data_IF_392389741999
#
_entry.id   IF_392389741999
#
_cell.length_a   1.000
_cell.length_b   1.000
_cell.length_c   1.000
_cell.angle_alpha   90.00
_cell.angle_beta   90.00
_cell.angle_gamma   90.00
#
_symmetry.space_group_name_H-M   'P 1'
#
loop_
_entity.id
_entity.type
_entity.pdbx_description
1 polymer ?
#
# COMPACT_ATOMS: atom_id res chain seq x y z
N UNK A 1 14.94 -6.78 17.73
CA UNK A 1 14.56 -6.54 19.21
C UNK A 1 14.57 -7.33 19.94
N UNK A 2 15.31 -7.47 21.18
CA UNK A 2 15.39 -9.16 22.04
C UNK A 2 14.24 -9.01 22.76
N UNK A 3 12.87 -8.15 22.81
CA UNK A 3 11.47 -7.72 23.18
C UNK A 3 10.23 -7.82 22.78
N UNK A 4 10.25 -7.67 21.74
CA UNK A 4 9.20 -7.79 20.61
C UNK A 4 8.53 -8.85 19.85
N UNK A 5 7.24 -8.56 19.63
CA UNK A 5 6.51 -10.14 18.65
C UNK A 5 6.10 -9.42 17.50
N UNK A 6 5.87 -10.27 16.29
CA UNK A 6 5.26 -9.34 15.14
C UNK A 6 3.97 -9.01 15.66
N UNK A 7 3.78 -7.79 15.25
CA UNK A 7 2.49 -7.60 15.54
C UNK A 7 1.35 -7.75 13.86
N UNK A 8 1.26 -9.15 14.72
CA UNK A 8 -0.39 -9.37 13.59
C UNK A 8 -1.70 -8.70 13.86
N UNK A 9 -2.11 -8.26 12.59
CA UNK A 9 -3.77 -7.65 12.42
C UNK A 9 -4.39 -8.68 13.45
N UNK A 10 -5.43 -7.78 14.05
CA UNK A 10 -6.22 -8.18 15.08
C UNK A 10 -7.10 -9.64 14.41
N UNK A 11 -7.38 -9.61 13.08
CA UNK A 11 -8.44 -10.32 12.66
C UNK A 11 -7.49 -11.88 12.31
N UNK A 12 -6.27 -12.10 12.73
CA UNK A 12 -5.34 -13.07 12.82
C UNK A 12 -6.01 -13.78 13.91
N UNK A 13 -6.82 -13.71 14.79
CA UNK A 13 -7.10 -13.89 16.28
C UNK A 13 -6.12 -14.91 17.16
N UNK A 14 -4.89 -15.01 16.86
CA UNK A 14 -3.99 -15.90 17.70
C UNK A 14 -2.29 -14.92 18.05
N UNK A 15 -2.17 -15.68 18.93
CA UNK A 15 -0.76 -14.65 19.04
C UNK A 15 0.07 -15.22 18.40
N UNK A 16 1.07 -14.24 18.53
CA UNK A 16 2.09 -14.42 17.10
C UNK A 16 3.40 -15.62 17.22
N UNK A 17 3.52 -16.07 16.18
CA UNK A 17 4.28 -17.55 16.37
C UNK A 17 5.99 -17.31 15.38
N UNK A 18 6.61 -18.14 15.92
CA UNK A 18 8.15 -17.85 15.35
C UNK A 18 8.32 -17.52 13.86
N UNK A 19 7.25 -18.93 12.98
CA UNK A 19 6.87 -18.44 11.59
C UNK A 19 6.22 -17.44 11.28
N UNK A 20 5.78 -16.53 12.13
CA UNK A 20 5.04 -15.47 11.74
C UNK A 20 5.78 -13.95 11.16
N UNK A 21 7.69 -14.48 11.54
CA UNK A 21 8.56 -13.36 11.40
C UNK A 21 8.80 -13.82 9.40
N UNK A 22 8.32 -14.87 9.18
CA UNK A 22 8.80 -14.91 8.01
C UNK A 22 7.72 -14.98 7.21
N UNK A 23 6.47 -15.41 7.38
CA UNK A 23 5.35 -15.21 6.59
C UNK A 23 4.37 -13.99 6.34
N UNK A 24 5.07 -13.17 7.39
CA UNK A 24 4.03 -12.00 7.66
C UNK A 24 4.59 -10.77 7.27
N UNK A 25 6.03 -11.47 6.03
CA UNK A 25 6.63 -10.49 5.17
C UNK A 25 6.93 -10.80 3.93
N UNK A 26 6.90 -9.39 3.22
CA UNK A 26 7.24 -10.06 1.58
C UNK A 26 8.39 -10.30 1.25
N UNK A 27 8.85 -11.50 0.28
CA UNK A 27 9.84 -11.86 -0.16
C UNK A 27 11.29 -10.94 -0.42
N UNK A 28 10.73 -9.56 -0.98
CA UNK A 28 11.14 -8.32 -1.25
C UNK A 28 11.49 -7.45 0.05
N UNK A 29 11.12 -7.71 0.94
CA UNK A 29 11.55 -6.89 1.96
C UNK A 29 13.19 -6.75 2.57
N UNK A 30 13.51 -4.89 2.66
CA UNK A 30 14.65 -4.48 2.16
C UNK A 30 14.99 -3.98 3.80
N UNK A 31 13.90 -2.82 4.01
CA UNK A 31 14.01 -1.86 5.03
C UNK A 31 13.33 -2.11 6.53
N UNK A 32 13.86 -2.19 7.40
CA UNK A 32 12.86 -2.15 8.56
C UNK A 32 12.49 -1.25 8.97
N UNK A 33 11.36 -1.38 9.54
CA UNK A 33 10.82 -0.27 10.56
C UNK A 33 9.06 -0.10 10.15
N UNK A 34 8.63 -0.62 9.62
CA UNK A 34 7.18 -0.79 9.29
C UNK A 34 6.49 -1.64 10.39
N UNK A 35 5.47 -1.51 11.22
CA UNK A 35 4.75 -1.92 11.94
C UNK A 35 3.86 -3.29 11.27
N UNK A 36 3.34 -2.63 10.04
CA UNK A 36 2.25 -3.75 9.43
C UNK A 36 3.07 -4.11 7.97
N UNK A 37 2.73 -5.58 7.64
CA UNK A 37 3.47 -5.43 6.37
C UNK A 37 2.31 -5.30 5.39
N UNK A 38 3.13 -5.06 3.70
CA UNK A 38 2.12 -4.74 3.12
C UNK A 38 1.42 -6.58 2.25
N UNK A 39 0.15 -6.94 2.97
CA UNK A 39 -0.36 -8.01 2.76
C UNK A 39 -0.87 -8.20 1.39
N UNK A 40 -0.91 -7.48 0.58
CA UNK A 40 -1.05 -7.85 -0.61
C UNK A 40 0.18 -8.37 -1.36
N UNK A 41 1.58 -7.77 -1.18
CA UNK A 41 2.49 -7.91 -1.63
C UNK A 41 3.19 -9.67 -1.61
N UNK A 42 2.22 -9.85 -0.29
CA UNK A 42 2.81 -11.74 0.36
C UNK A 42 2.26 -12.44 -0.65
N UNK A 43 0.86 -11.93 -1.69
CA UNK A 43 0.57 -12.93 -2.82
C UNK A 43 1.72 -12.86 -3.87
N UNK A 44 3.31 -12.49 -4.05
CA UNK A 44 3.99 -12.37 -4.80
C UNK A 44 5.18 -13.02 -4.05
N UNK A 45 5.64 -14.54 -4.21
CA UNK A 45 6.52 -15.19 -4.52
C UNK A 45 8.15 -15.24 -5.42
N UNK A 46 9.10 -15.30 -5.02
CA UNK A 46 9.71 -15.60 -6.03
C UNK A 46 9.69 -16.33 -7.55
N UNK A 47 8.73 -17.22 -7.69
CA UNK A 47 8.29 -17.33 -8.87
C UNK A 47 7.17 -16.65 -9.74
N UNK A 48 6.89 -16.12 -9.16
CA UNK A 48 5.80 -14.80 -9.69
C UNK A 48 6.42 -13.61 -9.83
N UNK A 49 7.54 -13.55 -8.92
CA UNK A 49 8.48 -12.21 -9.60
C UNK A 49 9.22 -12.60 -10.75
N UNK A 50 9.53 -13.50 -10.84
CA UNK A 50 10.61 -14.52 -12.21
C UNK A 50 9.82 -14.01 -13.63
N UNK A 51 8.21 -14.86 -13.38
CA UNK A 51 7.18 -14.88 -14.45
C UNK A 51 6.86 -13.35 -14.78
N UNK A 52 7.15 -12.33 -13.69
CA UNK A 52 6.31 -11.11 -14.57
C UNK A 52 7.81 -10.25 -15.48
N UNK A 53 9.17 -10.87 -14.61
CA UNK A 53 10.14 -10.37 -15.52
C UNK A 53 10.29 -11.24 -16.84
N UNK A 54 9.78 -12.37 -17.11
CA UNK A 54 9.89 -13.33 -18.25
C UNK A 54 8.97 -12.89 -18.81
N UNK A 55 7.47 -12.19 -18.74
CA UNK A 55 6.73 -11.25 -19.40
C UNK A 55 7.06 -10.14 -19.54
N UNK A 56 8.35 -9.75 -19.21
CA UNK A 56 8.19 -8.23 -20.15
C UNK A 56 8.07 -7.08 -18.85
N UNK A 57 7.28 -7.51 -17.83
CA UNK A 57 6.64 -6.61 -16.61
C UNK A 57 8.11 -6.00 -15.84
N UNK A 58 8.04 -4.50 -16.22
CA UNK A 58 9.49 -4.43 -14.92
C UNK A 58 8.71 -4.02 -13.46
N UNK A 59 9.44 -4.42 -12.71
CA UNK A 59 9.18 -4.24 -11.13
C UNK A 59 10.17 -2.83 -10.49
N UNK A 60 9.64 -2.48 -9.63
CA UNK A 60 10.33 -1.04 -8.96
C UNK A 60 10.01 -1.18 -7.24
N UNK A 61 10.50 -1.19 -5.91
CA UNK A 61 9.80 -0.78 -5.07
C UNK A 61 10.25 0.62 -4.37
N UNK A 62 9.04 0.41 -3.57
CA UNK A 62 8.85 1.74 -2.32
C UNK A 62 9.05 1.84 -1.08
N UNK A 63 9.31 2.45 -0.25
CA UNK A 63 9.24 1.89 1.49
C UNK A 63 8.35 3.09 1.60
N UNK A 64 7.27 2.28 3.08
CA UNK A 64 6.21 3.11 3.40
C UNK A 64 6.39 2.52 4.95
N UNK A 65 7.21 2.90 5.94
CA UNK A 65 7.32 2.96 7.35
C UNK A 65 5.78 3.08 7.60
N UNK A 66 4.94 2.01 7.56
CA UNK A 66 3.62 1.93 7.99
C UNK A 66 3.67 1.74 9.61
N UNK A 67 3.06 3.13 10.15
CA UNK A 67 2.14 3.18 12.15
C UNK A 67 1.22 1.76 12.75
N UNK A 68 1.52 2.29 13.79
CA UNK A 68 0.55 1.13 14.75
C UNK A 68 -1.28 1.69 14.02
N UNK A 69 -1.07 2.76 13.80
CA UNK A 69 -1.96 3.63 13.39
C UNK A 69 -3.30 2.92 12.43
N UNK A 70 -2.56 2.53 11.33
CA UNK A 70 -3.18 1.82 10.57
C UNK A 70 -4.09 0.87 10.73
N UNK A 71 -3.97 -0.09 12.18
CA UNK A 71 -5.06 -0.74 12.11
C UNK A 71 -6.23 0.10 13.48
N UNK A 72 -6.02 1.04 13.43
CA UNK A 72 -7.03 1.77 14.42
C UNK A 72 -8.46 2.04 12.99
N UNK A 73 -9.59 1.77 13.96
CA UNK A 73 -10.64 1.74 13.41
C UNK A 73 -10.93 3.73 13.17
N UNK A 74 -11.77 3.92 12.03
CA UNK A 74 -12.12 5.61 11.89
C UNK A 74 -13.00 5.75 13.26
N UNK A 75 -12.92 5.99 14.16
CA UNK A 75 -13.73 6.73 15.64
C UNK A 75 -14.90 8.23 15.55
N UNK A 76 -14.32 9.07 14.18
CA UNK A 76 -14.93 10.09 13.99
C UNK A 76 -16.37 10.03 13.69
N UNK A 77 -16.98 10.53 13.35
CA UNK A 77 -18.63 10.95 12.95
C UNK A 77 -18.08 11.66 11.81
N UNK A 78 -17.44 12.72 11.52
CA UNK A 78 -17.37 13.00 10.45
C UNK A 78 -15.88 12.79 9.92
N UNK A 79 -15.59 12.25 8.24
CA UNK A 79 -14.35 12.28 7.81
C UNK A 79 -13.54 13.20 7.50
N UNK A 80 -14.49 14.38 7.65
CA UNK A 80 -13.10 15.34 7.87
C UNK A 80 -12.53 15.59 8.76
N UNK A 81 -12.74 15.19 10.03
CA UNK A 81 -12.15 15.27 11.30
C UNK A 81 -11.39 14.53 11.94
N UNK A 82 -11.48 13.00 10.61
CA UNK A 82 -10.08 12.41 10.34
C UNK A 82 -8.56 13.02 10.74
N UNK A 83 -7.73 12.64 11.02
CA UNK A 83 -6.15 13.04 11.28
C UNK A 83 -5.41 11.45 10.78
N UNK A 84 -4.57 11.53 9.85
CA UNK A 84 -3.58 10.56 9.72
C UNK A 84 -2.59 11.04 10.67
N UNK A 85 -2.13 9.51 11.05
CA UNK A 85 -0.25 9.59 11.46
C UNK A 85 0.23 9.68 10.36
N UNK A 86 1.39 10.63 11.07
CA UNK A 86 2.58 10.65 9.81
C UNK A 86 3.11 9.25 9.47
N UNK A 87 3.60 9.25 8.46
CA UNK A 87 4.38 7.88 7.95
C UNK A 87 5.66 8.28 7.21
N UNK A 88 6.62 7.56 7.55
CA UNK A 88 7.54 7.76 6.89
C UNK A 88 7.80 7.06 5.55
N UNK A 89 7.84 7.45 3.97
CA UNK A 89 7.90 6.69 2.48
C UNK A 89 9.77 7.31 2.42
N UNK A 90 9.90 6.55 0.97
CA UNK A 90 11.19 6.63 0.41
C UNK A 90 10.32 6.05 -1.07
N UNK A 91 10.64 7.14 -2.73
CA UNK A 91 10.76 6.90 -3.63
C UNK A 91 11.90 7.30 -4.10
N UNK A 92 12.44 5.59 -4.35
CA UNK A 92 13.64 5.97 -4.75
C UNK A 92 14.10 6.54 -6.44
N UNK A 93 14.74 7.00 -6.78
CA UNK A 93 14.96 7.51 -8.22
C UNK A 93 15.15 6.45 -9.33
N UNK A 94 15.65 5.34 -9.17
CA UNK A 94 15.35 4.26 -9.64
C UNK A 94 13.96 3.83 -10.09
N UNK A 95 12.78 3.81 -9.05
CA UNK A 95 11.50 3.77 -8.96
C UNK A 95 10.72 4.50 -10.33
N UNK A 96 11.53 6.01 -10.18
CA UNK A 96 10.68 7.21 -10.68
C UNK A 96 10.95 6.85 -12.61
N UNK A 97 12.67 6.48 -12.59
CA UNK A 97 12.75 6.20 -14.16
C UNK A 97 12.30 5.33 -14.48
N UNK A 98 11.78 4.22 -13.63
CA UNK A 98 10.89 3.23 -14.36
C UNK A 98 9.49 3.55 -14.42
N UNK A 99 9.10 4.17 -13.87
CA UNK A 99 7.76 4.46 -13.72
C UNK A 99 7.65 5.56 -15.39
N UNK A 100 8.62 6.56 -15.26
CA UNK A 100 8.78 7.48 -16.35
C UNK A 100 9.22 6.88 -17.94
N UNK A 101 9.96 5.96 -17.89
CA UNK A 101 9.73 4.92 -19.07
C UNK A 101 8.34 4.34 -19.42
N UNK A 102 7.85 3.50 -18.48
CA UNK A 102 6.74 2.48 -18.43
C UNK A 102 5.95 3.54 -19.29
N UNK A 103 5.44 4.93 -18.70
CA UNK A 103 4.49 5.99 -19.02
C UNK A 103 4.55 6.60 -20.93
N UNK A 104 6.01 6.25 -21.05
CA UNK A 104 6.64 6.54 -22.60
C UNK A 104 6.25 6.18 -23.49
N UNK A 105 6.25 4.21 -23.17
CA UNK A 105 5.36 3.65 -23.93
C UNK A 105 4.15 3.04 -24.00
N UNK A 106 3.59 3.94 -23.06
CA UNK A 106 2.00 4.39 -23.06
C UNK A 106 1.54 3.19 -22.14
N UNK A 107 2.35 2.40 -21.13
CA UNK A 107 2.41 1.72 -20.39
C UNK A 107 1.66 2.15 -18.73
N UNK A 108 1.23 1.55 -18.29
CA UNK A 108 0.82 1.61 -16.60
C UNK A 108 1.25 1.47 -15.59
N UNK A 109 1.14 1.88 -14.28
CA UNK A 109 2.00 1.74 -12.94
C UNK A 109 1.09 0.89 -12.56
N UNK A 110 1.01 -0.27 -11.60
CA UNK A 110 0.67 -0.62 -11.08
C UNK A 110 1.10 -1.17 -9.62
N UNK A 111 0.37 -0.49 -8.48
CA UNK A 111 0.48 -0.39 -7.24
C UNK A 111 0.18 -1.83 -6.53
N UNK A 112 0.78 -2.50 -6.46
CA UNK A 112 0.60 -3.69 -5.43
C UNK A 112 0.83 -3.34 -3.46
N UNK A 113 -0.55 -3.52 -3.35
CA UNK A 113 -1.14 -3.00 -2.03
C UNK A 113 -1.08 -0.79 -1.47
N UNK A 114 -2.06 -0.85 -0.78
CA UNK A 114 -2.22 0.50 -0.80
C UNK A 114 -0.84 1.40 -0.02
N UNK A 115 -0.24 0.66 0.27
CA UNK A 115 1.15 1.22 1.08
C UNK A 115 1.99 1.27 -0.32
N UNK A 116 1.93 0.64 -1.07
CA UNK A 116 3.18 1.35 -2.31
C UNK A 116 2.04 2.43 -3.30
N UNK A 117 0.82 2.42 -3.23
CA UNK A 117 -0.18 3.55 -3.43
C UNK A 117 0.36 4.61 -2.94
N UNK A 118 -0.18 4.32 -1.60
CA UNK A 118 0.05 6.00 -0.75
C UNK A 118 1.80 6.44 -0.39
N UNK A 119 2.49 5.70 -0.70
CA UNK A 119 3.99 6.18 -0.64
C UNK A 119 4.04 6.77 -2.44
N UNK A 120 4.02 6.53 -3.24
CA UNK A 120 3.81 6.76 -4.72
C UNK A 120 3.17 8.37 -4.51
N UNK A 121 1.36 8.23 -4.29
CA UNK A 121 1.01 9.55 -4.48
C UNK A 121 1.98 10.31 -3.30
N UNK A 122 2.20 9.82 -2.22
CA UNK A 122 3.04 11.17 -1.40
C UNK A 122 4.01 11.39 -2.03
N UNK A 123 4.78 10.94 -3.27
CA UNK A 123 5.74 11.07 -3.48
C UNK A 123 5.48 12.10 -5.03
N UNK A 124 4.48 12.35 -5.67
CA UNK A 124 3.43 13.23 -6.49
C UNK A 124 2.72 13.99 -6.13
N UNK A 125 2.78 14.57 -4.33
CA UNK A 125 2.04 15.59 -3.89
C UNK A 125 2.02 16.90 -4.66
N UNK A 126 2.90 17.46 -4.85
CA UNK A 126 3.31 18.87 -5.43
C UNK A 126 3.07 19.03 -7.15
N UNK A 127 2.24 18.11 -7.34
CA UNK A 127 2.16 18.20 -9.03
C UNK A 127 2.58 16.74 -9.93
N UNK A 128 4.10 17.16 -9.46
CA UNK A 128 5.09 16.10 -10.06
C UNK A 128 5.47 14.90 -9.62
N UNK A 129 5.87 13.75 -9.70
CA UNK A 129 6.06 12.56 -9.39
C UNK A 129 8.03 12.70 -9.19
N UNK A 130 8.41 13.04 -7.99
CA UNK A 130 9.51 13.16 -6.82
C UNK A 130 10.49 12.25 -6.69
N UNK A 131 11.65 11.81 -6.25
CA UNK A 131 12.55 10.89 -6.06
C UNK A 131 13.04 11.49 -4.99
N UNK A 132 12.81 10.85 -3.81
CA UNK A 132 12.97 11.11 -1.86
C UNK A 132 12.42 10.43 -1.18
N UNK A 133 13.08 10.93 0.00
CA UNK A 133 12.06 10.64 1.00
C UNK A 133 11.56 11.42 1.85
N UNK A 134 10.71 11.26 2.24
CA UNK A 134 9.60 12.98 3.16
C UNK A 134 8.65 11.97 4.43
N UNK A 135 7.80 12.90 4.79
CA UNK A 135 6.99 12.47 5.86
C UNK A 135 5.64 12.61 4.99
N UNK A 136 4.41 11.78 5.33
CA UNK A 136 2.82 11.88 4.51
C UNK A 136 2.16 11.48 5.42
N UNK A 137 0.48 12.19 5.58
CA UNK A 137 -0.21 11.82 6.39
C UNK A 137 -1.02 11.85 5.21
N UNK A 138 -1.28 11.10 4.21
CA UNK A 138 -2.21 11.60 3.21
C UNK A 138 -3.01 10.94 3.59
N UNK A 139 -4.59 11.10 3.14
CA UNK A 139 -5.90 10.51 3.68
C UNK A 139 -6.13 10.64 2.53
N UNK A 140 -6.67 9.49 1.58
CA UNK A 140 -7.01 9.23 -0.13
C UNK A 140 -8.68 8.77 0.68
N UNK A 141 -9.92 9.78 -0.34
CA UNK A 141 -10.92 9.45 0.06
C UNK A 141 -11.73 9.95 -1.07
N UNK A 142 -12.89 9.23 -1.10
CA UNK A 142 -14.01 9.39 -2.64
C UNK A 142 -13.20 11.18 -3.56
N UNK A 143 -13.23 11.00 -4.42
CA UNK A 143 -12.88 12.35 -5.54
C UNK A 143 -11.17 12.62 -5.53
N UNK A 144 -10.74 12.15 -4.56
CA UNK A 144 -8.83 11.98 -4.88
C UNK A 144 -8.76 11.83 -6.13
N UNK A 145 -7.87 12.79 -6.56
CA UNK A 145 -7.42 12.72 -7.67
C UNK A 145 -5.30 11.94 -7.69
N UNK A 146 -5.82 10.69 -8.63
CA UNK A 146 -4.56 9.61 -8.54
C UNK A 146 -3.50 10.37 -9.93
N UNK A 147 -2.43 10.55 -9.26
CA UNK A 147 -1.48 11.09 -10.17
C UNK A 147 0.19 9.83 -10.59
N UNK A 148 0.01 9.41 -9.63
CA UNK A 148 1.12 8.13 -10.02
C UNK A 148 0.65 6.72 -10.00
N UNK A 149 -0.23 6.83 -9.99
CA UNK A 149 -0.78 5.20 -9.75
C UNK A 149 -2.29 5.14 -10.82
N UNK A 150 -2.09 4.10 -12.00
CA UNK A 150 -3.12 3.41 -12.79
C UNK A 150 -3.65 2.35 -12.20
N UNK A 151 -3.56 1.91 -12.00
CA UNK A 151 -4.16 0.36 -11.47
C UNK A 151 -3.68 -0.35 -10.06
N UNK A 152 -4.28 -0.46 -9.44
CA UNK A 152 -4.30 -1.46 -8.01
C UNK A 152 -4.91 -2.70 -7.91
N UNK A 153 -3.55 -3.43 -7.09
CA UNK A 153 -3.84 -4.51 -6.92
C UNK A 153 -3.83 -4.93 -5.50
N UNK A 154 -4.82 -4.87 -4.46
CA UNK A 154 -4.89 -4.99 -2.95
C UNK A 154 -6.00 -6.02 -2.89
N UNK A 155 -5.63 -6.08 -1.08
CA UNK A 155 -6.73 -7.20 -0.59
C UNK A 155 -8.03 -6.05 -0.15
N UNK A 156 -9.29 -7.29 0.47
CA UNK A 156 -10.15 -6.52 0.74
C UNK A 156 -10.05 -5.83 1.93
N UNK A 157 -10.27 -4.32 2.19
CA UNK A 157 -10.22 -3.81 3.31
C UNK A 157 -11.46 -3.83 4.50
N UNK A 158 -11.73 -4.09 5.90
CA UNK A 158 -12.37 -3.81 6.87
C UNK A 158 -13.23 -2.54 7.19
N UNK A 159 -14.33 -2.57 7.54
CA UNK A 159 -15.45 -1.48 7.22
C UNK A 159 -14.93 -0.47 8.67
N UNK A 160 -15.42 0.99 7.97
CA UNK A 160 -15.08 1.97 8.72
C UNK A 160 -13.71 1.93 8.91
N UNK A 161 -13.00 1.65 7.42
CA UNK A 161 -11.30 2.14 7.81
C UNK A 161 -10.65 2.66 6.78
N UNK A 162 -10.02 3.57 6.21
CA UNK A 162 -9.33 4.53 5.68
C UNK A 162 -8.60 4.09 4.57
N UNK A 163 -8.16 2.56 4.39
CA UNK A 163 -8.12 1.76 3.62
C UNK A 163 -9.10 1.52 2.65
N UNK A 164 -10.78 1.09 3.33
CA UNK A 164 -11.60 1.05 2.43
C UNK A 164 -12.51 2.58 1.66
N UNK A 165 -11.93 3.65 2.20
CA UNK A 165 -12.22 4.93 1.76
C UNK A 165 -11.28 4.77 0.37
N UNK A 166 -9.98 4.74 0.25
CA UNK A 166 -8.63 4.71 -0.60
C UNK A 166 -9.31 4.11 -1.52
N UNK A 167 -9.65 2.66 -1.56
CA UNK A 167 -10.24 1.53 -2.56
C UNK A 167 -11.57 2.02 -3.03
N UNK A 168 -12.86 2.56 -2.27
CA UNK A 168 -13.55 3.56 -3.03
C UNK A 168 -13.26 4.60 -3.72
N UNK A 169 -12.22 5.70 -3.37
CA UNK A 169 -11.55 6.27 -3.95
C UNK A 169 -11.17 6.33 -5.95
N UNK A 170 -10.16 5.16 -5.22
CA UNK A 170 -9.72 4.50 -6.75
C UNK A 170 -10.47 3.69 -7.58
N UNK A 171 -11.24 3.01 -7.17
CA UNK A 171 -12.50 1.98 -8.03
C UNK A 171 -14.20 2.57 -8.44
N UNK A 172 -14.25 3.65 -7.39
CA UNK A 172 -15.58 4.05 -7.31
C UNK A 172 -16.47 3.23 -6.48
N UNK A 173 -17.14 4.10 -5.48
CA UNK A 173 -17.84 3.39 -4.57
C UNK A 173 -19.01 2.48 -4.62
N UNK A 174 -19.79 2.84 -5.80
CA UNK A 174 -20.69 1.65 -6.12
C UNK A 174 -20.17 0.29 -6.73
N UNK A 175 -18.97 0.16 -7.23
CA UNK A 175 -18.43 -0.53 -7.87
C UNK A 175 -18.01 -1.49 -6.82
N UNK A 176 -16.85 -0.89 -5.87
CA UNK A 176 -16.69 -1.57 -4.18
C UNK A 176 -17.88 -2.28 -3.73
N UNK A 177 -18.96 -1.32 -3.50
CA UNK A 177 -20.21 -1.81 -2.88
C UNK A 177 -20.67 -2.99 -3.77
N UNK A 178 -20.38 -3.37 -4.68
CA UNK A 178 -20.63 -4.39 -5.86
C UNK A 178 -20.27 -5.44 -5.32
N UNK A 179 -18.47 -5.50 -5.30
CA UNK A 179 -17.80 -6.21 -5.28
C UNK A 179 -17.70 -6.74 -3.55
N UNK A 180 -17.62 -5.80 -2.47
CA UNK A 180 -17.99 -6.56 -1.51
C UNK A 180 -18.94 -7.62 -1.21
N UNK A 181 -20.41 -6.73 -1.93
CA UNK A 181 -21.88 -7.99 -1.55
C UNK A 181 -21.32 -9.19 -2.29
N UNK A 182 -20.82 -9.10 -3.49
CA UNK A 182 -20.63 -10.76 -4.17
C UNK A 182 -19.47 -11.44 -3.37
N UNK A 183 -18.61 -11.02 -2.56
CA UNK A 183 -17.31 -11.81 -2.08
C UNK A 183 -17.75 -12.19 -0.50
N UNK A 184 -19.11 -11.10 -0.04
CA UNK A 184 -19.71 -11.89 1.08
C UNK A 184 -20.66 -12.64 0.76
#
# INVERSE_FOLDING_TARGET
>A
DSFGSVPLPPYIGRPAQALDEEHYQTVYAKNPGAVAAPTAGLHFDEAMLAALREAGIATATVTLHVGAGTFQPVRVEEVADHRMHKERYEAPSATLVAITETRKWGGRVTAVGTTALRALEAAASSGELLAGEGETDIFITPGYRFRAVERLLTNFHLPRSTLLMLVCAFGGTENMRNAYRHAV
#
